data_IF_044995796957
#
_entry.id   IF_044995796957
#
_cell.length_a   1.000
_cell.length_b   1.000
_cell.length_c   1.000
_cell.angle_alpha   90.00
_cell.angle_beta   90.00
_cell.angle_gamma   90.00
#
_symmetry.space_group_name_H-M   'P 1'
#
loop_
_entity.id
_entity.type
_entity.pdbx_description
1 polymer ?
#
# COMPACT_ATOMS: atom_id res chain seq x y z
N UNK A 1 -15.45 11.25 -11.99
CA UNK A 1 -16.36 11.40 -11.76
C UNK A 1 -16.78 11.34 -11.29
N UNK A 2 -17.10 10.80 -10.83
CA UNK A 2 -17.58 11.29 -10.44
C UNK A 2 -18.65 10.29 -10.27
N UNK A 3 -18.57 11.00 -9.98
CA UNK A 3 -19.06 11.28 -9.60
C UNK A 3 -19.98 10.78 -10.01
N UNK A 4 -20.11 10.60 -10.23
CA UNK A 4 -20.54 9.66 -9.29
C UNK A 4 -20.84 9.64 -9.70
N UNK A 5 -21.26 9.14 -10.35
CA UNK A 5 -21.60 8.40 -10.15
C UNK A 5 -22.31 8.93 -9.87
N UNK A 6 -23.52 8.96 -9.86
CA UNK A 6 -24.41 9.02 -9.72
C UNK A 6 -24.83 9.38 -8.91
N UNK A 7 -25.48 9.62 -9.49
CA UNK A 7 -26.09 10.22 -8.90
C UNK A 7 -26.24 10.25 -7.33
N UNK A 8 -25.85 10.37 -6.69
CA UNK A 8 -25.89 9.53 -5.31
C UNK A 8 -26.19 10.77 -4.59
N UNK A 9 -27.32 10.01 -3.26
CA UNK A 9 -27.42 10.98 -2.52
C UNK A 9 -26.64 10.61 -1.33
N UNK A 10 -25.91 9.68 -0.92
CA UNK A 10 -25.01 9.59 -0.12
C UNK A 10 -24.00 9.10 -0.30
N UNK A 11 -23.23 10.05 0.24
CA UNK A 11 -21.50 9.64 -0.17
C UNK A 11 -20.85 9.57 0.70
N UNK A 12 -19.76 8.99 0.58
CA UNK A 12 -18.41 8.63 1.63
C UNK A 12 -17.92 9.85 1.74
N UNK A 13 -17.20 9.96 2.70
CA UNK A 13 -16.33 11.31 2.17
C UNK A 13 -15.41 11.03 0.78
N UNK A 14 -15.21 12.58 0.16
CA UNK A 14 -14.55 12.34 -0.89
C UNK A 14 -13.02 12.04 -0.58
N UNK A 15 -12.33 11.93 0.24
CA UNK A 15 -11.21 11.59 0.28
C UNK A 15 -11.17 9.84 0.03
N UNK A 16 -12.08 9.05 1.01
CA UNK A 16 -12.30 7.92 0.81
C UNK A 16 -12.46 7.78 -0.77
N UNK A 17 -13.19 8.23 -1.47
CA UNK A 17 -13.72 7.90 -2.48
C UNK A 17 -12.45 8.38 -3.43
N UNK A 18 -11.62 8.69 -3.49
CA UNK A 18 -10.50 8.77 -4.13
C UNK A 18 -9.59 8.07 -4.32
N UNK A 19 -9.06 7.86 -2.66
CA UNK A 19 -8.29 6.55 -2.46
C UNK A 19 -8.68 5.16 -2.96
N UNK A 20 -9.72 4.97 -2.52
CA UNK A 20 -10.54 3.58 -3.75
C UNK A 20 -10.45 3.83 -5.18
N UNK A 21 -10.54 4.91 -5.56
CA UNK A 21 -10.39 5.09 -7.19
C UNK A 21 -8.56 4.96 -7.56
N UNK A 22 -8.04 4.82 -7.13
CA UNK A 22 -6.52 5.23 -7.12
C UNK A 22 -5.96 3.54 -7.51
N UNK A 23 -5.50 3.87 -8.36
CA UNK A 23 -4.81 3.07 -9.31
C UNK A 23 -3.43 3.21 -8.73
N UNK A 24 -2.99 1.76 -8.34
CA UNK A 24 -1.73 1.18 -7.51
C UNK A 24 -0.72 -0.02 -8.64
N UNK A 25 -0.40 0.20 -9.21
CA UNK A 25 0.48 -0.65 -9.71
C UNK A 25 2.07 -0.89 -10.02
N UNK A 26 2.33 -2.16 -10.77
CA UNK A 26 3.79 -2.20 -10.25
C UNK A 26 4.76 -1.82 -11.55
N UNK A 27 3.42 -1.61 -12.82
CA UNK A 27 4.12 -1.26 -14.17
C UNK A 27 4.19 -0.13 -14.23
N UNK A 28 4.59 0.38 -15.18
CA UNK A 28 4.93 1.60 -15.73
C UNK A 28 4.60 2.53 -15.91
N UNK A 29 3.27 1.81 -16.27
CA UNK A 29 2.11 2.81 -17.28
C UNK A 29 0.76 2.40 -17.06
N UNK A 30 -0.30 2.42 -17.12
CA UNK A 30 -1.63 1.73 -17.20
C UNK A 30 -2.21 1.94 -18.72
N UNK A 31 -2.48 0.98 -19.21
CA UNK A 31 -3.10 0.50 -20.17
C UNK A 31 -4.38 1.01 -20.66
N UNK A 32 -4.08 1.69 -21.89
CA UNK A 32 -5.17 2.87 -22.18
C UNK A 32 -5.30 4.16 -21.49
N UNK A 33 -4.70 4.32 -20.56
CA UNK A 33 -4.61 6.12 -19.99
C UNK A 33 -3.03 6.29 -20.19
N UNK A 34 -3.06 7.93 -20.09
CA UNK A 34 -1.96 8.60 -20.95
C UNK A 34 -1.91 9.56 -19.36
N UNK A 35 -0.15 9.01 -19.23
CA UNK A 35 0.33 9.59 -17.69
C UNK A 35 0.43 11.31 -17.79
N UNK A 36 -0.35 12.42 -17.67
CA UNK A 36 -0.54 13.66 -18.19
C UNK A 36 0.15 14.56 -17.08
N UNK A 37 0.89 14.03 -15.89
CA UNK A 37 1.77 14.80 -15.36
C UNK A 37 2.76 13.83 -13.85
N UNK A 38 3.52 13.92 -13.64
CA UNK A 38 4.58 13.14 -13.04
C UNK A 38 4.27 14.00 -11.19
N UNK A 39 3.56 13.52 -10.24
CA UNK A 39 3.91 14.05 -8.93
C UNK A 39 5.35 13.85 -8.58
N UNK A 40 6.34 13.07 -8.49
CA UNK A 40 7.22 12.54 -7.56
C UNK A 40 7.27 11.46 -7.01
N UNK A 41 8.20 10.98 -6.38
CA UNK A 41 8.16 9.46 -5.64
C UNK A 41 7.48 9.54 -4.16
N UNK A 42 6.58 8.56 -4.01
CA UNK A 42 6.25 8.24 -2.43
C UNK A 42 6.40 7.25 -2.14
N UNK A 43 5.87 7.32 -0.64
CA UNK A 43 6.77 5.95 -0.08
C UNK A 43 5.70 6.02 1.10
N UNK A 44 5.52 4.57 1.14
CA UNK A 44 4.62 4.28 2.48
C UNK A 44 5.35 3.19 2.92
N UNK A 45 5.12 3.16 4.29
CA UNK A 45 5.90 2.35 5.68
C UNK A 45 4.87 1.58 6.77
N UNK A 46 5.41 0.50 7.40
CA UNK A 46 5.17 -0.28 8.06
C UNK A 46 5.39 -1.25 8.55
N UNK A 47 5.70 -0.85 9.65
CA UNK A 47 6.79 -1.36 11.33
C UNK A 47 6.16 -2.65 11.79
N UNK A 48 6.64 -3.83 11.99
CA UNK A 48 5.86 -4.47 12.93
C UNK A 48 7.28 -4.44 14.07
N UNK A 49 6.43 -4.46 15.18
CA UNK A 49 7.95 -4.36 16.17
C UNK A 49 7.87 -5.53 16.82
N UNK A 50 8.65 -5.27 17.89
CA UNK A 50 9.62 -6.42 18.86
C UNK A 50 8.63 -7.59 19.10
N UNK A 51 7.99 -6.91 19.76
CA UNK A 51 6.91 -7.53 20.76
C UNK A 51 6.09 -9.20 19.30
N UNK A 52 5.57 -8.27 18.21
CA UNK A 52 4.88 -8.59 17.02
C UNK A 52 5.81 -9.34 16.65
N UNK A 53 6.98 -8.99 16.05
CA UNK A 53 7.91 -10.19 15.35
C UNK A 53 8.51 -11.46 16.35
N UNK A 54 8.25 -10.83 17.65
CA UNK A 54 8.73 -12.06 18.60
C UNK A 54 7.24 -13.19 18.43
N UNK A 55 5.93 -12.79 18.61
CA UNK A 55 5.21 -13.75 19.24
C UNK A 55 5.04 -14.54 17.65
N UNK A 56 5.52 -14.14 16.10
CA UNK A 56 5.13 -14.62 15.35
C UNK A 56 6.07 -15.66 15.41
N UNK A 57 7.42 -15.28 15.64
CA UNK A 57 8.33 -16.44 15.45
C UNK A 57 8.42 -17.31 16.26
N UNK A 58 7.62 -17.00 17.97
CA UNK A 58 7.60 -18.48 18.08
C UNK A 58 6.30 -18.85 17.98
N UNK A 59 5.33 -18.36 17.34
CA UNK A 59 4.57 -19.42 16.69
C UNK A 59 5.37 -20.29 15.68
N UNK A 60 6.15 -19.78 14.84
CA UNK A 60 6.84 -20.40 13.85
C UNK A 60 7.31 -21.86 14.10
N UNK A 61 7.66 -22.40 15.57
CA UNK A 61 8.29 -23.15 15.57
C UNK A 61 7.33 -24.06 16.00
N UNK A 62 5.70 -24.24 15.78
CA UNK A 62 4.87 -25.16 16.13
C UNK A 62 4.23 -25.69 15.02
N UNK A 63 4.72 -24.89 13.74
CA UNK A 63 4.40 -25.28 12.36
C UNK A 63 4.79 -26.41 11.68
N UNK A 64 3.69 -27.31 11.07
CA UNK A 64 4.25 -28.73 10.61
C UNK A 64 4.01 -28.29 9.11
N UNK A 65 4.60 -28.28 8.00
CA UNK A 65 4.27 -27.96 7.07
C UNK A 65 5.14 -26.75 6.58
N UNK A 66 5.75 -26.27 7.58
CA UNK A 66 6.57 -24.71 6.60
C UNK A 66 5.74 -23.40 6.26
N UNK A 67 4.45 -23.32 6.93
CA UNK A 67 4.56 -22.18 6.77
C UNK A 67 3.05 -21.74 7.60
N UNK A 68 3.43 -20.26 8.54
CA UNK A 68 2.33 -19.67 9.32
C UNK A 68 1.33 -18.84 9.45
N UNK A 69 0.10 -19.40 9.46
CA UNK A 69 -0.74 -18.32 9.12
C UNK A 69 -0.97 -17.27 9.76
N UNK A 70 -0.17 -17.17 11.18
CA UNK A 70 -0.40 -15.78 11.77
C UNK A 70 0.75 -14.86 11.15
N UNK A 71 2.05 -15.47 10.91
CA UNK A 71 2.56 -14.97 10.43
C UNK A 71 2.40 -14.07 9.00
N UNK A 72 2.02 -15.29 7.93
CA UNK A 72 1.19 -14.02 6.56
C UNK A 72 0.17 -13.29 6.75
N UNK A 73 -0.68 -13.31 7.82
CA UNK A 73 -1.60 -12.65 8.15
C UNK A 73 -1.27 -11.53 8.38
N UNK A 74 0.29 -11.15 9.49
CA UNK A 74 0.64 -10.01 9.99
C UNK A 74 1.69 -9.56 8.90
N UNK A 75 2.16 -9.93 8.59
CA UNK A 75 2.87 -9.69 7.00
C UNK A 75 1.94 -9.09 6.30
N UNK A 76 1.00 -9.85 6.07
CA UNK A 76 -0.16 -9.17 4.88
C UNK A 76 -0.72 -7.62 5.58
N UNK A 77 -1.07 -7.59 6.69
CA UNK A 77 -1.49 -6.67 7.13
C UNK A 77 -0.24 -5.39 7.15
N UNK A 78 0.89 -5.37 7.18
CA UNK A 78 2.08 -4.58 6.90
C UNK A 78 1.68 -3.98 5.31
N UNK A 79 1.69 -4.76 4.33
CA UNK A 79 1.95 -4.71 3.07
C UNK A 79 0.74 -3.62 2.98
N UNK A 80 -0.69 -4.40 3.28
CA UNK A 80 -1.45 -3.30 3.22
C UNK A 80 -1.63 -1.89 4.05
N UNK A 81 -0.53 -2.17 5.33
CA UNK A 81 -0.62 -0.64 5.88
C UNK A 81 0.26 0.29 5.09
N UNK A 82 1.22 -0.06 4.06
CA UNK A 82 2.40 0.72 3.82
C UNK A 82 1.47 1.22 2.25
N UNK A 83 1.25 0.02 1.69
CA UNK A 83 -0.02 0.58 0.24
C UNK A 83 -0.72 1.78 0.65
N UNK A 84 -1.50 1.61 1.77
CA UNK A 84 -2.28 2.78 2.00
C UNK A 84 -1.82 3.88 2.17
N UNK A 85 -0.77 3.82 3.33
CA UNK A 85 -0.01 4.79 3.62
C UNK A 85 0.75 5.57 2.16
N UNK A 86 0.83 4.85 1.12
CA UNK A 86 1.49 5.23 -0.28
C UNK A 86 0.64 6.43 -0.97
N UNK A 87 -1.21 5.30 -0.90
CA UNK A 87 -2.02 6.03 -1.31
C UNK A 87 -2.19 7.61 -1.07
N UNK A 88 -2.65 7.09 0.12
CA UNK A 88 -2.34 8.65 0.68
C UNK A 88 -1.60 9.52 0.32
N UNK A 89 -0.37 9.07 0.38
CA UNK A 89 0.55 10.39 0.29
C UNK A 89 0.66 10.33 -1.18
N UNK A 90 0.33 9.67 -2.42
CA UNK A 90 0.08 10.02 -3.62
C UNK A 90 -1.08 10.88 -3.65
N UNK A 91 -2.56 10.81 -3.07
CA UNK A 91 -3.28 11.57 -3.10
C UNK A 91 -3.27 13.19 -2.96
N UNK A 92 -2.55 13.20 -1.63
CA UNK A 92 -2.10 14.19 -1.26
C UNK A 92 -1.44 14.87 -2.00
N UNK A 93 -0.67 14.68 -3.16
CA UNK A 93 0.45 15.26 -3.93
C UNK A 93 -0.60 15.70 -5.19
N UNK A 94 -1.91 15.35 -4.95
CA UNK A 94 -2.83 15.37 -6.39
C UNK A 94 -2.80 14.54 -7.77
N UNK A 95 -2.11 12.77 -7.21
CA UNK A 95 -2.14 12.11 -8.16
C UNK A 95 -3.40 11.63 -8.02
N UNK A 96 -3.51 10.90 -9.31
CA UNK A 96 -4.93 9.91 -9.16
C UNK A 96 -4.07 7.88 -9.32
N UNK A 97 -3.05 8.05 -9.55
CA UNK A 97 -2.22 6.88 -9.82
C UNK A 97 -1.30 6.70 -8.98
N UNK A 98 -0.45 5.77 -8.74
CA UNK A 98 0.77 5.04 -8.81
C UNK A 98 1.62 3.87 -9.01
N UNK A 99 2.77 4.43 -10.42
CA UNK A 99 3.15 3.45 -10.86
C UNK A 99 4.24 3.05 -10.57
N UNK A 100 4.83 1.93 -10.78
CA UNK A 100 6.02 1.47 -10.43
C UNK A 100 6.41 1.04 -9.37
N UNK A 101 5.30 0.34 -8.67
CA UNK A 101 5.56 -0.17 -7.26
C UNK A 101 6.24 -1.28 -6.89
N UNK A 102 7.59 -1.02 -5.87
CA UNK A 102 7.99 -2.03 -5.26
C UNK A 102 7.74 -2.10 -3.73
N UNK A 103 7.94 -3.31 -3.57
CA UNK A 103 7.82 -3.61 -1.90
C UNK A 103 9.02 -4.02 -1.78
N UNK A 104 9.50 -3.09 -0.38
CA UNK A 104 10.64 -4.22 0.15
C UNK A 104 10.38 -4.35 1.61
N UNK A 105 10.99 -5.15 1.85
CA UNK A 105 11.04 -5.84 3.24
C UNK A 105 12.52 -5.78 4.15
N UNK A 106 12.74 -4.93 5.09
CA UNK A 106 14.06 -4.81 5.37
C UNK A 106 14.02 -5.51 7.17
N UNK A 107 15.15 -6.04 7.97
CA UNK A 107 15.38 -6.26 9.17
C UNK A 107 15.75 -4.56 9.79
N UNK A 108 15.09 -4.18 10.87
CA UNK A 108 15.18 -3.19 11.03
C UNK A 108 15.69 -3.26 13.10
N UNK A 109 16.90 -2.95 13.03
CA UNK A 109 17.70 -3.53 14.45
C UNK A 109 17.46 -4.90 14.66
N UNK A 110 17.44 -5.31 15.87
CA UNK A 110 17.26 -6.54 15.88
C UNK A 110 16.19 -7.58 15.73
N UNK A 111 15.01 -7.14 16.13
CA UNK A 111 13.87 -7.87 15.93
C UNK A 111 12.66 -6.87 15.48
N UNK A 112 12.46 -5.87 14.32
CA UNK A 112 11.69 -5.15 14.07
C UNK A 112 12.52 -5.47 12.32
N UNK A 113 10.91 -5.46 11.75
CA UNK A 113 10.54 -5.98 10.70
C UNK A 113 10.05 -4.52 9.99
N UNK A 114 10.40 -3.99 8.41
CA UNK A 114 9.77 -2.71 8.29
C UNK A 114 9.67 -3.45 7.06
N UNK A 115 8.04 -3.08 6.55
CA UNK A 115 7.35 -2.87 5.00
C UNK A 115 7.95 -1.61 4.14
N UNK A 116 8.12 -1.13 3.53
CA UNK A 116 7.82 -0.02 2.74
C UNK A 116 7.55 -0.40 0.37
N UNK A 117 6.84 0.46 0.88
CA UNK A 117 6.29 0.57 -0.67
C UNK A 117 6.99 2.28 -1.04
N UNK A 118 7.07 1.57 -2.45
CA UNK A 118 7.43 3.18 -3.32
C UNK A 118 7.26 3.30 -4.50
N UNK A 119 6.94 4.15 -4.93
CA UNK A 119 6.13 4.41 -6.76
C UNK A 119 6.43 5.63 -7.07
N UNK A 120 5.76 5.69 -8.15
CA UNK A 120 5.75 7.20 -8.76
C UNK A 120 4.44 7.87 -8.72
N UNK A 121 4.18 8.81 -8.09
CA UNK A 121 2.81 9.30 -8.38
C UNK A 121 2.60 9.93 -9.35
N UNK A 122 1.28 9.63 -10.21
CA UNK A 122 1.03 10.39 -11.60
C UNK A 122 -0.28 11.24 -11.49
N UNK A 123 -0.69 11.67 -12.42
CA UNK A 123 -1.79 12.07 -13.45
C UNK A 123 -2.22 11.20 -13.92
N UNK A 124 -3.36 10.50 -14.27
CA UNK A 124 -3.53 9.87 -15.35
C UNK A 124 -5.02 10.72 -16.14
N UNK A 125 -5.05 10.40 -17.34
CA UNK A 125 -5.70 11.34 -18.04
C UNK A 125 -7.35 10.54 -17.92
#
# INVERSE_FOLDING_TARGET
HIQFRHGLVFEPSRCEERLSDMIITTTNSVEGRSIQEYRGIVVGEAIMGANVVRDVFASITDIVGGRSGAYESKLQDARDTALRELEERAYAKGANAVVGVDLDYEVVGQSMLMVSASGTAVVLD
#
